data_IF_011439704002
#
_entry.id   IF_011439704002
#
_cell.length_a   1.000
_cell.length_b   1.000
_cell.length_c   1.000
_cell.angle_alpha   90.00
_cell.angle_beta   90.00
_cell.angle_gamma   90.00
#
_symmetry.space_group_name_H-M   'P 1'
#
loop_
_entity.id
_entity.type
_entity.pdbx_description
1 polymer ?
#
# COMPACT_ATOMS: atom_id res chain seq x y z
N UNK A 1 -4.32 4.13 -6.19
CA UNK A 1 -4.35 3.19 -4.94
C UNK A 1 -4.06 4.33 -4.23
N UNK A 2 -3.37 5.33 -4.20
CA UNK A 2 -3.11 5.93 -3.36
C UNK A 2 -4.17 6.83 -2.52
N UNK A 3 -5.11 7.56 -3.31
CA UNK A 3 -6.43 8.00 -3.15
C UNK A 3 -7.23 7.37 -2.02
N UNK A 4 -7.51 6.01 -2.35
CA UNK A 4 -8.33 5.29 -1.23
C UNK A 4 -7.66 5.51 0.00
N UNK A 5 -6.35 5.30 -0.07
CA UNK A 5 -5.70 4.93 0.96
C UNK A 5 -5.68 6.47 1.92
N UNK A 6 -5.79 7.64 1.45
CA UNK A 6 -5.95 8.89 2.25
C UNK A 6 -7.18 9.01 2.26
N UNK A 7 -8.65 8.60 2.18
CA UNK A 7 -9.52 8.58 2.83
C UNK A 7 -9.95 7.77 4.04
N UNK A 8 -8.75 6.63 4.57
CA UNK A 8 -9.00 5.94 5.46
C UNK A 8 -8.34 6.30 6.46
N UNK A 9 -6.87 6.17 6.12
CA UNK A 9 -5.80 6.53 7.10
C UNK A 9 -4.55 7.80 6.66
N UNK A 10 -3.83 8.14 7.90
CA UNK A 10 -3.11 8.44 8.24
C UNK A 10 -2.02 8.79 7.05
N UNK A 11 -2.02 9.58 6.51
CA UNK A 11 -0.80 9.58 5.91
C UNK A 11 0.68 8.80 5.81
N UNK A 12 1.00 8.72 7.78
CA UNK A 12 2.51 8.19 8.02
C UNK A 12 1.82 6.88 8.22
N UNK A 13 0.71 5.70 7.83
CA UNK A 13 -0.04 4.47 8.47
C UNK A 13 0.70 4.01 6.83
N UNK A 14 1.59 2.78 7.71
CA UNK A 14 1.75 1.54 6.82
C UNK A 14 0.94 1.22 6.56
N UNK A 15 0.05 0.15 5.33
CA UNK A 15 -0.59 -0.55 5.24
C UNK A 15 -0.42 -1.51 3.69
N UNK A 16 -1.01 -2.44 4.20
CA UNK A 16 -0.86 -3.61 2.91
C UNK A 16 -1.62 -4.00 2.34
N UNK A 17 -2.06 -3.70 0.80
CA UNK A 17 -3.06 -4.42 -0.03
C UNK A 17 -2.65 -6.18 -0.34
N UNK A 18 -3.86 -6.84 0.99
CA UNK A 18 -3.36 -8.15 0.66
C UNK A 18 -4.61 -8.84 -0.18
N UNK A 19 -3.47 -10.06 -1.02
CA UNK A 19 -4.59 -10.61 -2.27
C UNK A 19 -4.25 -12.04 -1.09
N UNK A 20 -5.16 -12.83 -0.50
CA UNK A 20 -5.43 -14.04 0.42
C UNK A 20 -5.48 -15.15 -0.89
N UNK A 21 -4.98 -16.40 -0.24
CA UNK A 21 -4.79 -17.44 -1.37
C UNK A 21 -6.26 -17.39 -1.53
N UNK A 22 -6.12 -17.94 -3.05
CA UNK A 22 -8.04 -18.20 -4.06
C UNK A 22 -8.81 -18.74 -3.04
N UNK A 23 -8.24 -20.17 -2.12
CA UNK A 23 -9.42 -20.76 -1.60
C UNK A 23 -9.96 -20.09 -0.38
N UNK A 24 -9.32 -19.10 -0.17
CA UNK A 24 -9.67 -18.04 0.93
C UNK A 24 -9.92 -16.75 0.84
N UNK A 25 -10.26 -16.30 -0.78
CA UNK A 25 -10.50 -15.04 -1.52
C UNK A 25 -12.22 -15.12 -1.34
N UNK A 26 -12.65 -14.49 -0.03
CA UNK A 26 -13.66 -13.90 -0.14
C UNK A 26 -14.20 -12.32 -0.60
N UNK A 27 -14.97 -12.35 -2.15
CA UNK A 27 -14.99 -10.91 -2.55
C UNK A 27 -16.79 -11.10 -2.51
N UNK A 28 -17.39 -10.17 -1.99
CA UNK A 28 -18.60 -9.68 -1.71
C UNK A 28 -19.16 -8.37 -2.27
N UNK A 29 -18.12 -7.73 -3.10
CA UNK A 29 -18.11 -6.34 -3.89
C UNK A 29 -16.81 -6.73 -4.92
N UNK A 30 -17.48 -6.61 -6.55
CA UNK A 30 -16.04 -6.72 -7.25
C UNK A 30 -15.06 -5.70 -7.44
N UNK A 31 -15.39 -4.59 -7.01
CA UNK A 31 -14.10 -3.03 -6.52
C UNK A 31 -14.08 -3.24 -5.40
N UNK A 32 -14.07 -3.74 -4.36
CA UNK A 32 -13.34 -3.58 -2.82
C UNK A 32 -11.93 -3.12 -3.22
N UNK A 33 -11.20 -2.58 -2.49
CA UNK A 33 -9.91 -2.70 -1.79
C UNK A 33 -9.53 -3.00 -0.69
N UNK A 34 -9.20 -4.33 -0.23
CA UNK A 34 -8.93 -4.65 0.86
C UNK A 34 -7.12 -4.53 1.20
N UNK A 35 -7.65 -2.85 2.00
CA UNK A 35 -5.96 -2.87 2.39
C UNK A 35 -5.98 -3.17 4.34
N UNK A 36 -4.89 -3.33 4.73
CA UNK A 36 -4.68 -3.71 6.17
C UNK A 36 -3.46 -3.57 6.76
N UNK A 37 -3.79 -3.45 8.31
CA UNK A 37 -3.19 -2.72 8.96
C UNK A 37 -3.13 -3.82 10.07
N UNK A 38 -1.91 -4.11 10.90
CA UNK A 38 -1.85 -5.07 11.99
C UNK A 38 -1.96 -3.81 13.27
N UNK A 39 -2.11 -4.58 14.30
CA UNK A 39 -2.04 -4.15 15.36
C UNK A 39 -0.99 -4.54 16.48
N UNK A 40 -0.30 -3.43 16.52
CA UNK A 40 0.89 -4.06 17.75
C UNK A 40 2.17 -4.63 16.97
N UNK A 41 2.07 -5.02 15.70
CA UNK A 41 3.27 -5.43 14.68
C UNK A 41 3.65 -4.64 13.58
N UNK A 42 4.65 -4.37 13.30
CA UNK A 42 5.16 -3.06 12.01
C UNK A 42 5.07 -4.03 11.05
N UNK A 43 4.49 -3.68 9.38
CA UNK A 43 5.03 -3.80 8.84
C UNK A 43 6.07 -3.88 8.20
N UNK A 44 6.97 -4.32 7.26
CA UNK A 44 8.02 -4.33 7.01
C UNK A 44 7.61 -3.65 5.73
N UNK A 45 8.68 -2.50 5.30
CA UNK A 45 8.68 -1.75 4.06
C UNK A 45 9.90 -2.15 3.90
N UNK A 46 10.18 -2.10 2.19
CA UNK A 46 10.96 -2.29 1.69
C UNK A 46 12.53 -1.24 1.61
N UNK A 47 13.68 -1.53 1.59
CA UNK A 47 14.62 -0.33 1.15
C UNK A 47 13.99 0.55 0.47
N UNK A 48 14.04 2.16 0.87
CA UNK A 48 13.94 3.46 0.34
C UNK A 48 14.67 2.74 -1.26
N UNK A 49 15.62 2.23 -1.43
CA UNK A 49 16.55 2.00 -2.65
C UNK A 49 15.75 1.44 -3.57
N UNK A 50 15.13 0.53 -3.13
CA UNK A 50 13.89 -0.43 -4.47
C UNK A 50 12.84 0.04 -4.60
N UNK A 51 12.64 1.17 -3.62
CA UNK A 51 11.74 1.97 -4.41
C UNK A 51 11.47 3.02 -5.10
N UNK A 52 12.70 3.84 -4.47
CA UNK A 52 13.27 5.05 -5.92
C UNK A 52 14.41 5.60 -5.10
N UNK A 53 15.19 6.24 -6.17
CA UNK A 53 15.61 7.39 -5.67
C UNK A 53 15.31 9.21 -4.94
N UNK A 54 15.43 9.00 -3.90
CA UNK A 54 14.82 10.09 -2.76
C UNK A 54 15.26 11.39 -3.43
N UNK A 55 14.04 12.49 -3.95
CA UNK A 55 14.46 13.75 -4.28
C UNK A 55 14.49 13.40 -6.45
N UNK A 56 14.25 12.32 -6.38
CA UNK A 56 14.88 11.79 -8.22
C UNK A 56 13.56 12.33 -8.66
N UNK A 57 12.88 13.53 -9.44
CA UNK A 57 11.96 13.61 -10.48
C UNK A 57 12.33 13.53 -12.09
N UNK A 58 11.69 12.20 -12.76
CA UNK A 58 12.07 12.71 -14.31
C UNK A 58 12.01 14.08 -15.07
N UNK A 59 11.02 14.62 -14.60
CA UNK A 59 10.77 16.23 -14.69
C UNK A 59 12.16 16.97 -14.62
N UNK A 60 12.68 16.89 -14.01
CA UNK A 60 14.34 17.29 -14.21
C UNK A 60 15.47 17.00 -15.38
N UNK A 61 15.03 16.00 -15.97
CA UNK A 61 15.49 15.51 -17.28
C UNK A 61 14.99 15.80 -18.84
N UNK A 62 13.61 16.29 -18.47
CA UNK A 62 13.13 17.03 -19.80
C UNK A 62 13.43 18.86 -19.96
#
# INVERSE_FOLDING_TARGET
MAFLKSLFWSPDDVVMQLHPAEKDYVNNHPFCLHLWRPVGVAIPTPPPTFVGIKGFSLTNLI
#
